data_IF_331674517494
#
_entry.id   IF_331674517494
#
_cell.length_a   1.000
_cell.length_b   1.000
_cell.length_c   1.000
_cell.angle_alpha   90.00
_cell.angle_beta   90.00
_cell.angle_gamma   90.00
#
_symmetry.space_group_name_H-M   'P 1'
#
loop_
_entity.id
_entity.type
_entity.pdbx_description
1 polymer ?
#
# COMPACT_ATOMS: atom_id res chain seq x y z
N UNK A 1 -13.75 7.03 -0.32
CA UNK A 1 -12.99 7.05 -1.74
C UNK A 1 -11.44 6.73 -1.72
N UNK A 2 -10.96 6.13 -2.82
CA UNK A 2 -9.30 6.36 -2.27
C UNK A 2 -8.65 6.57 -4.15
N UNK A 3 -7.21 6.46 -3.91
CA UNK A 3 -6.71 6.55 -5.17
C UNK A 3 -5.24 5.26 -5.00
N UNK A 4 -5.20 5.05 -5.77
CA UNK A 4 -3.63 4.52 -6.14
C UNK A 4 -2.47 5.59 -6.77
N UNK A 5 -1.32 5.41 -6.90
CA UNK A 5 0.10 5.97 -7.24
C UNK A 5 0.95 5.55 -7.23
N UNK A 6 1.07 5.02 -8.56
CA UNK A 6 2.40 3.86 -9.24
C UNK A 6 3.84 5.08 -9.50
N UNK A 7 5.05 4.11 -9.41
CA UNK A 7 6.23 4.56 -8.96
C UNK A 7 6.83 5.65 -10.27
N UNK A 8 5.77 5.78 -11.27
CA UNK A 8 5.74 7.06 -12.29
C UNK A 8 5.09 8.11 -11.71
N UNK A 9 4.41 8.35 -10.76
CA UNK A 9 3.31 9.27 -10.19
C UNK A 9 1.93 9.02 -10.44
N UNK A 10 1.74 7.92 -11.60
CA UNK A 10 0.43 7.88 -12.30
C UNK A 10 -0.33 7.95 -10.74
N UNK A 11 -1.37 8.64 -10.68
CA UNK A 11 -2.45 8.91 -9.90
C UNK A 11 -3.50 8.22 -10.35
N UNK A 12 -4.40 7.04 -9.73
CA UNK A 12 -5.28 7.01 -11.04
C UNK A 12 -6.87 6.68 -9.53
N UNK A 13 -8.09 7.08 -9.43
CA UNK A 13 -9.33 7.38 -8.47
C UNK A 13 -10.06 5.95 -8.47
N UNK A 14 -10.34 5.19 -7.47
CA UNK A 14 -11.27 4.12 -7.18
C UNK A 14 -10.66 3.04 -8.53
N UNK A 15 -9.37 2.82 -8.70
CA UNK A 15 -9.13 1.79 -9.82
C UNK A 15 -9.88 0.60 -10.04
N UNK A 16 -10.03 -0.10 -10.62
CA UNK A 16 -11.12 -1.60 -10.67
C UNK A 16 -10.05 -2.81 -10.24
N UNK A 17 -10.31 -3.19 -9.55
CA UNK A 17 -9.44 -4.82 -8.84
C UNK A 17 -8.26 -5.51 -9.86
N UNK A 18 -8.74 -5.50 -11.22
CA UNK A 18 -7.94 -5.97 -12.13
C UNK A 18 -6.71 -5.16 -12.24
N UNK A 19 -6.70 -3.58 -12.35
CA UNK A 19 -5.99 -2.48 -12.43
C UNK A 19 -5.19 -2.34 -10.85
N UNK A 20 -5.54 -2.30 -9.76
CA UNK A 20 -4.74 -2.94 -8.61
C UNK A 20 -3.75 -3.99 -8.87
N UNK A 21 -4.36 -4.93 -8.88
CA UNK A 21 -3.77 -6.67 -9.08
C UNK A 21 -2.65 -6.26 -10.28
N UNK A 22 -2.74 -5.40 -11.44
CA UNK A 22 -1.46 -5.24 -12.62
C UNK A 22 -0.36 -4.00 -11.45
N UNK A 23 -0.93 -3.10 -10.68
CA UNK A 23 -0.03 -2.25 -9.87
C UNK A 23 0.72 -3.06 -9.30
N UNK A 24 0.26 -3.99 -8.31
CA UNK A 24 1.01 -5.00 -7.57
C UNK A 24 1.73 -6.31 -8.22
N UNK A 25 1.58 -6.51 -9.40
CA UNK A 25 2.55 -7.33 -10.56
C UNK A 25 3.71 -6.53 -10.87
N UNK A 26 3.60 -5.21 -11.26
CA UNK A 26 4.75 -3.77 -11.81
C UNK A 26 5.41 -4.17 -10.54
N UNK A 27 5.38 -4.66 -9.27
CA UNK A 27 6.03 -4.60 -7.88
C UNK A 27 7.72 -4.62 -8.49
N UNK A 28 9.19 -3.95 -8.15
CA UNK A 28 10.22 -4.81 -8.26
C UNK A 28 10.59 -5.29 -9.98
N UNK A 29 9.64 -4.81 -10.69
CA UNK A 29 10.12 -5.25 -12.02
C UNK A 29 11.36 -3.86 -12.44
N UNK A 30 11.78 -2.59 -11.71
CA UNK A 30 13.00 -2.15 -11.91
C UNK A 30 13.92 -2.37 -11.67
N UNK A 31 14.79 -2.89 -12.69
CA UNK A 31 16.39 -3.26 -12.16
C UNK A 31 17.20 -2.17 -11.43
N UNK A 32 17.16 -1.00 -11.83
CA UNK A 32 17.72 0.38 -11.32
C UNK A 32 17.43 0.93 -9.78
N UNK A 33 16.22 0.45 -9.30
CA UNK A 33 15.51 0.88 -7.70
C UNK A 33 16.54 -0.07 -6.72
N UNK A 34 16.93 1.27 -5.51
CA UNK A 34 17.73 1.13 -4.60
C UNK A 34 16.90 0.34 -3.66
N UNK A 35 15.76 0.44 -3.88
CA UNK A 35 14.04 -0.27 -2.85
C UNK A 35 13.89 1.13 -2.01
N UNK A 36 14.49 2.30 -1.97
CA UNK A 36 14.17 3.46 -0.67
C UNK A 36 12.99 4.20 -0.78
N UNK A 37 11.97 3.93 -1.78
CA UNK A 37 10.79 4.49 -2.53
C UNK A 37 9.27 3.72 -2.56
N UNK A 38 8.44 3.82 -2.28
CA UNK A 38 7.63 2.65 -2.61
C UNK A 38 7.21 2.66 -3.97
N UNK A 39 7.07 1.57 -5.08
CA UNK A 39 6.45 1.16 -6.30
C UNK A 39 5.49 1.71 -6.02
N UNK A 40 4.55 1.19 -5.59
CA UNK A 40 3.09 1.55 -5.41
C UNK A 40 2.16 2.16 -4.59
N UNK A 41 1.11 3.25 -4.53
CA UNK A 41 0.71 3.13 -2.72
C UNK A 41 -0.87 3.24 -3.02
N UNK A 42 -1.43 2.84 -2.21
CA UNK A 42 -2.47 3.27 -1.79
C UNK A 42 -3.53 3.79 -0.84
N UNK A 43 -3.95 5.29 -0.76
CA UNK A 43 -4.31 6.10 -0.02
C UNK A 43 -6.07 5.82 0.07
N UNK A 44 -6.42 5.80 1.20
CA UNK A 44 -7.91 6.31 1.21
C UNK A 44 -7.98 7.73 2.01
N UNK A 45 -8.98 8.57 1.07
CA UNK A 45 -8.56 9.97 1.52
C UNK A 45 -9.27 10.50 2.83
N UNK A 46 -10.60 9.82 2.65
CA UNK A 46 -11.38 10.43 4.04
C UNK A 46 -10.74 10.35 5.33
N UNK A 47 -9.55 9.28 5.63
CA UNK A 47 -9.23 8.70 6.55
C UNK A 47 -7.64 8.94 6.57
N UNK A 48 -7.12 9.55 5.48
CA UNK A 48 -5.33 9.59 5.22
C UNK A 48 -4.50 8.33 5.55
N UNK A 49 -4.95 6.82 5.61
CA UNK A 49 -4.22 5.86 5.67
C UNK A 49 -3.89 5.86 4.54
N UNK A 50 -2.52 5.40 4.29
CA UNK A 50 -2.18 4.80 3.15
C UNK A 50 -1.29 3.88 3.28
N UNK A 51 -1.42 2.75 2.51
CA UNK A 51 -0.52 1.59 2.52
C UNK A 51 0.25 1.84 1.36
N UNK A 52 1.38 1.41 1.50
CA UNK A 52 2.81 1.09 0.45
C UNK A 52 3.54 0.27 0.43
N UNK A 53 3.89 -0.07 -0.85
CA UNK A 53 4.04 -1.47 -1.66
C UNK A 53 5.64 -1.11 -1.79
N UNK A 54 6.74 -1.98 -1.71
CA UNK A 54 8.10 -2.27 -2.15
C UNK A 54 8.50 -2.95 -2.53
N UNK A 55 9.30 -3.49 -3.43
CA UNK A 55 9.74 -4.57 -3.47
C UNK A 55 9.77 -5.51 -2.78
N UNK A 56 10.19 -7.06 -2.88
CA UNK A 56 9.48 -7.83 -1.96
C UNK A 56 8.81 -8.56 -1.30
N UNK A 57 7.78 -7.73 -1.39
CA UNK A 57 6.52 -7.75 -0.81
C UNK A 57 6.56 -6.79 1.03
N UNK A 58 7.92 -6.22 0.94
CA UNK A 58 7.84 -5.13 2.09
C UNK A 58 6.98 -3.89 1.80
N UNK A 59 6.02 -3.93 3.16
CA UNK A 59 4.93 -2.82 3.20
C UNK A 59 4.87 -2.06 4.05
N UNK A 60 4.59 -0.51 3.77
CA UNK A 60 4.03 -0.32 5.25
C UNK A 60 2.55 0.92 5.04
N UNK A 61 2.08 1.26 6.71
CA UNK A 61 1.06 1.64 6.72
C UNK A 61 1.55 2.86 7.63
N UNK A 62 1.09 3.82 7.36
CA UNK A 62 1.13 5.41 7.56
C UNK A 62 -0.18 6.23 7.42
N UNK A 63 -0.47 7.19 8.41
CA UNK A 63 -1.69 8.03 8.19
C UNK A 63 -1.29 9.09 8.14
N UNK A 64 -1.19 9.71 6.91
CA UNK A 64 -0.96 11.45 6.40
C UNK A 64 -1.59 12.73 7.47
N UNK A 65 -2.69 11.83 7.75
CA UNK A 65 -3.25 13.20 9.16
C UNK A 65 -3.36 13.05 10.06
N UNK A 66 -3.20 12.11 10.89
CA UNK A 66 -2.85 11.91 12.61
C UNK A 66 -1.46 11.29 12.62
N UNK A 67 -0.93 12.18 13.45
CA UNK A 67 0.65 12.22 14.17
C UNK A 67 0.70 10.72 14.56
N UNK A 68 0.34 9.16 13.86
CA UNK A 68 0.55 7.93 14.47
C UNK A 68 2.13 7.64 14.14
N UNK A 69 2.40 6.08 14.54
CA UNK A 69 3.50 6.05 14.37
C UNK A 69 3.74 5.12 12.78
N UNK A 70 4.37 5.11 12.26
CA UNK A 70 4.60 4.33 10.82
C UNK A 70 4.51 2.41 11.35
N UNK A 71 3.86 1.82 10.80
CA UNK A 71 3.78 0.13 10.91
C UNK A 71 4.39 -0.27 9.31
N UNK A 72 4.92 -1.84 9.95
CA UNK A 72 5.56 -2.29 8.45
C UNK A 72 5.17 -3.54 8.89
N UNK A 73 5.03 -4.34 7.69
CA UNK A 73 5.26 -6.20 7.54
C UNK A 73 6.22 -6.44 6.26
N UNK A 74 7.04 -7.49 6.07
CA UNK A 74 7.26 -8.24 5.00
C UNK A 74 7.39 -8.96 4.67
N UNK A 75 7.49 -9.88 3.50
CA UNK A 75 7.73 -10.98 2.56
C UNK A 75 6.41 -11.57 2.53
N UNK A 76 5.88 -10.23 1.94
CA UNK A 76 3.89 -10.76 1.66
C UNK A 76 3.69 -11.25 0.11
N UNK A 77 2.94 -11.62 0.04
CA UNK A 77 2.67 -11.92 -1.59
C UNK A 77 1.49 -10.83 -1.58
N UNK A 78 1.57 -10.92 -3.11
CA UNK A 78 0.80 -9.86 -4.16
C UNK A 78 -1.08 -10.28 -3.65
N UNK A 79 -1.48 -11.15 -3.78
CA UNK A 79 -2.63 -11.75 -3.08
C UNK A 79 -3.25 -11.12 -1.46
N UNK A 80 -1.79 -11.44 -0.79
CA UNK A 80 -2.07 -10.99 0.81
C UNK A 80 -1.82 -9.22 1.06
N UNK A 81 -1.04 -8.27 0.10
CA UNK A 81 -1.01 -7.36 0.07
C UNK A 81 -2.24 -6.58 -1.10
N UNK A 82 -3.09 -7.37 -1.62
CA UNK A 82 -3.91 -6.70 -2.69
C UNK A 82 -5.36 -7.19 -1.67
N UNK A 83 -5.40 -8.03 -0.15
CA UNK A 83 -5.98 -7.86 0.48
C UNK A 83 -6.06 -6.78 1.58
N UNK A 84 -5.24 -6.76 2.19
CA UNK A 84 -5.08 -5.15 2.54
C UNK A 84 -5.36 -3.81 1.98
N UNK A 85 -5.18 -3.99 1.03
CA UNK A 85 -5.40 -2.71 -0.38
C UNK A 85 -7.13 -2.92 0.01
N UNK A 86 -7.69 -4.13 -0.21
CA UNK A 86 -9.54 -4.34 -0.04
C UNK A 86 -10.04 -3.47 1.33
N UNK A 87 -9.25 -4.07 2.38
CA UNK A 87 -9.85 -3.54 3.41
C UNK A 87 -9.64 -1.97 3.70
N UNK A 88 -8.20 -1.30 3.19
CA UNK A 88 -8.37 -0.13 2.96
C UNK A 88 -9.25 0.83 2.37
N UNK A 89 -9.67 0.37 0.85
CA UNK A 89 -9.89 1.00 -0.19
C UNK A 89 -11.60 0.92 0.57
N UNK A 90 -12.13 -0.04 1.15
CA UNK A 90 -13.37 -0.20 2.01
C UNK A 90 -13.71 1.11 3.34
N UNK A 91 -12.77 1.24 3.58
CA UNK A 91 -12.17 1.94 5.15
C UNK A 91 -12.55 1.03 6.09
N UNK A 92 -11.97 -0.41 5.98
CA UNK A 92 -12.02 -1.41 7.18
C UNK A 92 -10.83 -1.14 8.21
N UNK A 93 -10.45 0.20 8.35
CA UNK A 93 -9.31 0.13 9.02
C UNK A 93 -9.06 -0.85 10.24
N UNK A 94 -10.23 -0.64 10.84
CA UNK A 94 -9.72 -2.02 12.40
C UNK A 94 -9.34 -2.86 11.97
N UNK A 95 -10.18 -4.06 10.70
CA UNK A 95 -9.58 -4.86 10.18
C UNK A 95 -8.26 -4.92 9.56
N UNK A 96 -7.71 -3.91 9.18
CA UNK A 96 -6.56 -3.33 8.65
C UNK A 96 -5.40 -3.07 9.82
N UNK A 97 -5.55 -2.94 10.75
CA UNK A 97 -4.74 -2.67 11.57
C UNK A 97 -4.68 -3.46 12.79
N UNK A 98 -5.71 -4.43 12.47
CA UNK A 98 -5.75 -5.93 13.33
C UNK A 98 -4.94 -7.01 12.39
N UNK A 99 -3.99 -6.80 11.65
CA UNK A 99 -3.25 -7.66 10.95
C UNK A 99 -2.04 -7.65 11.43
N UNK A 100 -0.73 -8.48 11.56
CA UNK A 100 0.28 -8.63 12.00
C UNK A 100 1.89 -7.72 11.75
N UNK A 101 1.32 -6.12 12.08
CA UNK A 101 1.81 -5.31 11.80
C UNK A 101 2.93 -5.26 12.96
N UNK A 102 4.18 -4.92 12.40
CA UNK A 102 5.55 -4.29 13.39
C UNK A 102 5.12 -2.71 13.27
N UNK A 103 5.41 -2.15 14.33
CA UNK A 103 6.13 -1.12 14.40
C UNK A 103 7.42 -0.62 13.95
N UNK A 104 7.47 0.32 13.03
CA UNK A 104 8.80 0.87 11.65
C UNK A 104 9.77 1.43 12.55
N UNK A 105 10.85 0.90 13.21
CA UNK A 105 12.03 1.56 13.86
C UNK A 105 12.48 2.83 13.21
#
# INVERSE_FOLDING_TARGET
MYHTTDRSGVTDINPSDEKLKELLLAVGDDEDDDGSNPDVWLTHLETGWTVSVFPDGYVTLENNIRPVPEWEMDGLSNPRIFSLWKLLANGDIEALRSQPWRKRS
#
